data_IF_520670662311
#
_entry.id   IF_520670662311
#
_cell.length_a   1.000
_cell.length_b   1.000
_cell.length_c   1.000
_cell.angle_alpha   90.00
_cell.angle_beta   90.00
_cell.angle_gamma   90.00
#
_symmetry.space_group_name_H-M   'P 1'
#
loop_
_entity.id
_entity.type
_entity.pdbx_description
1 polymer ?
#
# COMPACT_ATOMS: atom_id res chain seq x y z
N UNK A 1 10.03 3.43 14.91
CA UNK A 1 11.42 4.21 13.60
C UNK A 1 10.75 3.55 12.13
N UNK A 2 9.87 4.39 11.60
CA UNK A 2 9.63 4.27 10.73
C UNK A 2 9.46 5.47 9.60
N UNK A 3 10.37 5.76 8.94
CA UNK A 3 10.02 7.03 8.73
C UNK A 3 9.98 6.92 6.96
N UNK A 4 9.01 7.75 6.73
CA UNK A 4 8.43 8.56 5.35
C UNK A 4 9.59 8.31 4.74
N UNK A 5 10.95 8.48 4.38
CA UNK A 5 12.07 8.65 3.88
C UNK A 5 12.35 7.13 3.69
N UNK A 6 12.34 6.17 4.18
CA UNK A 6 12.60 4.84 3.80
C UNK A 6 11.82 4.77 2.99
N UNK A 7 10.21 4.87 3.50
CA UNK A 7 9.22 4.08 2.75
C UNK A 7 9.01 5.40 0.96
N UNK A 8 9.41 6.10 1.21
CA UNK A 8 9.68 6.94 -0.04
C UNK A 8 10.34 6.30 -1.28
N UNK A 9 11.39 6.04 -0.80
CA UNK A 9 12.58 5.45 -1.12
C UNK A 9 12.46 4.50 -1.90
N UNK A 10 12.02 3.35 -0.88
CA UNK A 10 11.32 1.81 -1.96
C UNK A 10 9.76 2.16 -2.64
N UNK A 11 9.02 2.75 -2.35
CA UNK A 11 7.97 3.24 -3.23
C UNK A 11 8.28 3.63 -4.59
N UNK A 12 9.47 4.72 -4.44
CA UNK A 12 10.04 4.89 -5.99
C UNK A 12 11.11 3.60 -6.48
N UNK A 13 11.73 3.05 -5.58
CA UNK A 13 12.41 2.27 -6.39
C UNK A 13 11.15 1.42 -6.98
N UNK A 14 10.13 0.38 -6.28
CA UNK A 14 9.40 -0.15 -6.67
C UNK A 14 8.56 0.28 -7.87
N UNK A 15 8.16 1.28 -7.99
CA UNK A 15 7.68 2.35 -8.83
C UNK A 15 8.20 2.01 -10.63
N UNK A 16 9.84 2.99 -10.11
CA UNK A 16 10.92 2.52 -11.10
C UNK A 16 11.39 1.42 -11.80
N UNK A 17 11.47 0.34 -11.18
CA UNK A 17 11.17 -1.37 -11.41
C UNK A 17 10.53 -2.12 -11.88
N UNK A 18 9.35 -1.67 -12.16
CA UNK A 18 8.31 -2.46 -12.22
C UNK A 18 7.19 -1.91 -13.02
N UNK A 19 7.69 -0.43 -13.56
CA UNK A 19 6.48 0.23 -14.31
C UNK A 19 5.21 0.02 -13.92
N UNK A 20 5.53 0.72 -12.92
CA UNK A 20 3.87 0.58 -11.86
C UNK A 20 3.58 1.93 -11.08
N UNK A 21 2.37 1.86 -10.86
CA UNK A 21 1.66 3.22 -9.81
C UNK A 21 1.94 2.38 -8.51
N UNK A 22 2.54 2.94 -7.83
CA UNK A 22 2.51 2.94 -5.71
C UNK A 22 1.34 3.49 -4.97
N UNK A 23 0.68 3.17 -4.51
CA UNK A 23 0.11 3.74 -3.38
C UNK A 23 0.56 3.46 -1.86
N UNK A 24 0.76 4.45 -1.55
CA UNK A 24 2.06 4.70 0.11
C UNK A 24 0.43 4.65 0.84
N UNK A 25 0.26 3.56 2.34
CA UNK A 25 -1.06 3.97 2.66
C UNK A 25 -0.46 4.57 4.28
N UNK A 26 -0.89 5.48 5.15
CA UNK A 26 -0.94 5.35 6.03
C UNK A 26 -1.66 5.21 6.74
N UNK A 27 -1.79 3.63 7.13
CA UNK A 27 -2.91 2.63 8.44
C UNK A 27 -2.78 2.87 9.54
N UNK A 28 -3.44 3.64 10.39
CA UNK A 28 -3.28 3.33 11.80
C UNK A 28 -2.86 2.37 12.82
N UNK A 29 -1.66 3.09 13.31
CA UNK A 29 -1.07 1.49 14.29
C UNK A 29 -0.98 1.78 15.62
N UNK A 30 -0.63 0.42 15.90
CA UNK A 30 -0.98 0.20 16.79
C UNK A 30 0.22 0.68 18.43
N UNK A 31 0.22 1.00 19.69
CA UNK A 31 -1.23 0.17 20.39
C UNK A 31 -2.09 1.09 20.41
N UNK A 32 -1.85 2.63 19.70
CA UNK A 32 -3.37 3.62 19.74
C UNK A 32 -4.54 2.90 18.47
N UNK A 33 -4.27 2.33 17.71
CA UNK A 33 -5.17 2.13 16.91
C UNK A 33 -5.01 0.17 16.90
N UNK A 34 -5.57 -0.60 18.14
CA UNK A 34 -5.46 -2.06 17.88
C UNK A 34 -6.05 -2.33 17.14
N UNK A 35 -6.06 -3.93 16.15
CA UNK A 35 -6.75 -4.75 16.00
C UNK A 35 -8.05 -4.62 15.34
N UNK A 36 -9.38 -4.16 14.64
CA UNK A 36 -8.50 -4.47 13.41
C UNK A 36 -8.26 -3.27 12.52
N UNK A 37 -8.24 -2.42 12.94
CA UNK A 37 -7.90 -0.83 12.17
C UNK A 37 -6.93 -0.93 11.20
N UNK A 38 -5.52 -1.56 11.25
CA UNK A 38 -4.62 -1.87 9.96
C UNK A 38 -5.83 -2.34 9.30
N UNK A 39 -6.19 -3.15 9.38
CA UNK A 39 -6.90 -4.28 8.13
C UNK A 39 -7.84 -3.82 7.31
N UNK A 40 -8.71 -2.80 7.90
CA UNK A 40 -9.70 -2.05 7.60
C UNK A 40 -9.02 -1.17 6.51
N UNK A 41 -8.15 -0.25 7.30
CA UNK A 41 -7.36 1.02 6.68
C UNK A 41 -6.91 0.36 4.94
N UNK A 42 -6.34 -0.67 5.17
CA UNK A 42 -5.73 -1.65 4.24
C UNK A 42 -7.00 -1.78 2.98
N UNK A 43 -8.00 -2.52 3.43
CA UNK A 43 -9.01 -2.90 2.58
C UNK A 43 -9.81 -1.36 1.94
N UNK A 44 -9.72 -0.20 2.64
CA UNK A 44 -10.13 0.80 2.20
C UNK A 44 -9.56 1.48 1.15
N UNK A 45 -8.39 0.94 1.16
CA UNK A 45 -7.55 1.66 0.56
C UNK A 45 -7.38 0.92 -1.01
N UNK A 46 -7.23 -0.73 -0.96
CA UNK A 46 -7.54 -1.42 -2.04
C UNK A 46 -8.53 -1.09 -3.00
N UNK A 47 -10.07 -1.07 -2.17
CA UNK A 47 -11.41 -0.37 -2.73
C UNK A 47 -11.01 0.95 -3.52
N UNK A 48 -10.30 1.94 -2.98
CA UNK A 48 -10.48 3.34 -3.44
C UNK A 48 -9.28 2.74 -4.37
N UNK A 49 -8.05 1.85 -4.89
CA UNK A 49 -7.79 2.12 -5.76
C UNK A 49 -8.17 1.02 -6.82
N UNK A 50 -8.87 0.34 -6.49
CA UNK A 50 -10.06 -0.31 -8.13
C UNK A 50 -10.55 0.04 -8.52
N UNK A 51 -11.64 1.22 -7.65
CA UNK A 51 -12.37 2.45 -8.11
C UNK A 51 -11.74 3.73 -8.84
N UNK A 52 -10.16 3.26 -8.43
CA UNK A 52 -9.69 5.06 -9.44
C UNK A 52 -9.10 4.71 -9.78
N UNK A 53 -8.93 3.44 -10.29
CA UNK A 53 -7.68 2.66 -11.06
C UNK A 53 -6.98 3.01 -12.62
N UNK A 54 -8.17 3.50 -12.98
CA UNK A 54 -8.21 4.09 -14.76
C UNK A 54 -8.18 5.48 -14.50
N UNK A 55 -8.39 6.04 -13.37
CA UNK A 55 -8.27 7.86 -13.13
C UNK A 55 -6.40 8.00 -12.75
N UNK A 56 -5.88 7.11 -12.43
CA UNK A 56 -4.74 7.21 -12.13
C UNK A 56 -3.44 6.89 -13.29
N UNK A 57 -4.16 6.25 -13.83
CA UNK A 57 -3.07 5.56 -15.27
C UNK A 57 -3.01 4.07 -14.88
N UNK A 58 -3.65 3.25 -13.59
CA UNK A 58 -3.61 2.47 -13.79
C UNK A 58 -4.75 1.30 -14.33
N UNK A 59 -4.23 -0.37 -14.55
CA UNK A 59 -5.79 -1.14 -14.84
C UNK A 59 -6.07 -2.02 -13.40
N UNK A 60 -7.46 -1.94 -13.07
CA UNK A 60 -8.01 -2.28 -12.29
C UNK A 60 -7.69 -3.82 -11.96
N UNK A 61 -7.32 -4.43 -13.37
CA UNK A 61 -7.24 -5.82 -12.93
C UNK A 61 -5.52 -6.51 -13.20
N UNK A 62 -4.46 -5.34 -12.69
CA UNK A 62 -3.76 -5.68 -12.01
C UNK A 62 -3.52 -4.67 -10.89
N UNK A 63 -3.73 -5.42 -9.90
CA UNK A 63 -3.88 -4.67 -8.41
C UNK A 63 -2.54 -5.49 -7.79
N UNK A 64 -1.30 -5.02 -6.85
CA UNK A 64 -0.57 -6.01 -6.22
C UNK A 64 -0.61 -5.47 -5.01
N UNK A 65 -0.36 -6.04 -3.44
CA UNK A 65 -0.29 -6.01 -2.24
C UNK A 65 0.76 -5.82 -2.16
N UNK A 66 1.69 -5.31 -1.02
CA UNK A 66 3.05 -5.31 -0.91
C UNK A 66 3.11 -4.44 0.50
N UNK A 67 3.77 -5.06 1.61
CA UNK A 67 3.93 -3.99 2.91
C UNK A 67 5.05 -4.85 3.32
N UNK A 68 5.93 -3.82 4.07
CA UNK A 68 7.43 -3.89 4.69
C UNK A 68 7.07 -3.86 6.09
N UNK A 69 8.27 -5.22 6.70
CA UNK A 69 7.97 -4.96 8.40
C UNK A 69 7.07 -5.39 8.94
N UNK A 70 5.45 -5.14 9.05
CA UNK A 70 4.38 -5.68 9.89
C UNK A 70 3.44 -6.05 8.96
N UNK A 71 3.12 -4.91 7.63
CA UNK A 71 2.02 -5.09 6.71
C UNK A 71 2.56 -6.29 5.37
N UNK A 72 3.56 -6.97 5.90
CA UNK A 72 3.81 -7.78 4.30
C UNK A 72 4.10 -9.31 4.90
N UNK A 73 2.83 -9.88 4.55
CA UNK A 73 2.51 -11.53 4.91
C UNK A 73 1.87 -12.09 3.72
N UNK A 74 2.93 -12.93 2.59
CA UNK A 74 2.11 -13.37 2.21
C UNK A 74 1.25 -13.01 0.47
N UNK A 75 2.58 -13.33 -0.22
CA UNK A 75 1.90 -13.84 -1.93
C UNK A 75 1.54 -14.94 -2.01
N UNK A 76 0.66 -15.65 -2.18
CA UNK A 76 0.57 -17.09 -2.91
C UNK A 76 -0.28 -16.64 -4.08
#
# INVERSE_FOLDING_TARGET
>A
MGSIETEDSVSRILANSCDCIVISVDYRLAPEHKFPAAVTDCFDSIKWAYENAENIGGDKNRIAVFGISAGGVGLS
#
